data_IF_038931791100
#
_entry.id   IF_038931791100
#
_cell.length_a   1.000
_cell.length_b   1.000
_cell.length_c   1.000
_cell.angle_alpha   90.00
_cell.angle_beta   90.00
_cell.angle_gamma   90.00
#
_symmetry.space_group_name_H-M   'P 1'
#
loop_
_entity.id
_entity.type
_entity.pdbx_description
1 polymer ?
#
# COMPACT_ATOMS: atom_id res chain seq x y z
N UNK A 1 10.46 -4.22 -21.19
CA UNK A 1 10.01 -3.00 -20.23
C UNK A 1 9.76 -3.26 -18.56
N UNK A 2 10.55 -3.35 -17.52
CA UNK A 2 10.06 -3.40 -16.34
C UNK A 2 9.06 -2.30 -16.17
N UNK A 3 7.80 -1.87 -16.01
CA UNK A 3 6.90 -0.82 -15.29
C UNK A 3 7.42 -0.64 -13.65
N UNK A 4 8.17 0.53 -13.40
CA UNK A 4 8.00 0.67 -12.33
C UNK A 4 6.70 1.17 -11.62
N UNK A 5 6.66 0.82 -10.21
CA UNK A 5 5.95 1.07 -9.26
C UNK A 5 5.25 2.83 -9.80
N UNK A 6 5.91 3.50 -9.91
CA UNK A 6 5.34 4.74 -9.85
C UNK A 6 4.49 5.46 -11.45
N UNK A 7 5.16 4.15 -12.65
CA UNK A 7 4.67 4.14 -14.17
C UNK A 7 3.27 3.12 -13.45
N UNK A 8 2.90 2.09 -13.05
CA UNK A 8 1.73 1.96 -12.67
C UNK A 8 0.79 2.77 -12.38
N UNK A 9 1.20 3.63 -10.44
CA UNK A 9 0.28 4.59 -10.18
C UNK A 9 0.26 5.40 -11.01
N UNK A 10 0.55 6.10 -12.06
CA UNK A 10 0.30 7.62 -12.69
C UNK A 10 -0.57 6.85 -13.57
N UNK A 11 -0.48 5.92 -14.10
CA UNK A 11 -1.43 5.20 -15.21
C UNK A 11 -2.73 5.04 -14.52
N UNK A 12 -3.00 4.87 -13.29
CA UNK A 12 -4.39 4.43 -12.11
C UNK A 12 -4.83 5.74 -12.12
N UNK A 13 -4.13 6.91 -11.53
CA UNK A 13 -4.91 7.96 -11.15
C UNK A 13 -5.64 8.60 -11.43
N UNK A 14 -6.04 8.56 -13.05
CA UNK A 14 -7.01 8.81 -13.38
C UNK A 14 -8.58 8.55 -13.75
N UNK A 15 -8.56 7.22 -13.12
CA UNK A 15 -9.73 6.88 -12.55
C UNK A 15 -10.42 6.72 -11.36
N UNK A 16 -11.57 7.25 -11.20
CA UNK A 16 -11.88 7.39 -9.89
C UNK A 16 -12.55 6.28 -9.12
N UNK A 17 -12.17 5.12 -9.62
CA UNK A 17 -12.55 3.72 -8.88
C UNK A 17 -11.12 2.96 -8.24
N UNK A 18 -10.01 3.97 -7.79
CA UNK A 18 -8.67 3.44 -7.44
C UNK A 18 -8.37 3.84 -6.15
N UNK A 19 -7.91 2.39 -5.27
CA UNK A 19 -7.67 2.89 -4.22
C UNK A 19 -6.15 1.86 -3.71
N UNK A 20 -5.75 2.12 -2.73
CA UNK A 20 -4.49 1.23 -2.41
C UNK A 20 -4.40 1.05 -0.91
N UNK A 21 -3.93 -0.03 -0.80
CA UNK A 21 -3.60 -0.01 0.80
C UNK A 21 -2.34 -0.18 1.38
N UNK A 22 -2.12 -0.19 2.75
CA UNK A 22 -1.28 -0.32 3.52
C UNK A 22 -1.43 -1.15 4.59
N UNK A 23 0.06 -2.28 5.24
CA UNK A 23 0.05 -2.48 6.15
C UNK A 23 0.77 -2.76 7.37
N UNK A 24 -0.13 -2.50 8.61
CA UNK A 24 0.32 -1.44 9.76
C UNK A 24 0.30 -3.00 11.16
N UNK A 25 1.35 -3.78 10.67
CA UNK A 25 1.31 -4.72 11.87
C UNK A 25 1.75 -3.94 13.37
N UNK A 26 1.37 -4.71 14.18
CA UNK A 26 1.15 -4.63 15.79
C UNK A 26 2.86 -4.87 16.20
N UNK A 27 3.34 -6.06 15.89
CA UNK A 27 4.93 -6.09 15.99
C UNK A 27 5.92 -5.64 15.52
N UNK A 28 5.59 -4.39 14.72
CA UNK A 28 6.58 -3.46 14.25
C UNK A 28 6.57 -2.03 14.88
N UNK A 29 7.89 -1.50 15.39
CA UNK A 29 8.08 -0.04 15.60
C UNK A 29 7.88 0.87 14.51
N UNK A 30 6.94 2.01 14.63
CA UNK A 30 6.99 2.87 13.24
C UNK A 30 7.56 4.27 13.84
N UNK A 31 8.49 4.93 13.23
CA UNK A 31 9.05 6.04 13.84
C UNK A 31 8.32 7.34 13.80
N UNK A 32 8.84 8.24 13.40
CA UNK A 32 8.02 9.75 13.01
C UNK A 32 7.85 10.03 11.92
N UNK A 33 8.79 9.25 10.86
CA UNK A 33 8.48 9.25 9.68
C UNK A 33 7.64 8.49 9.06
N UNK A 34 7.07 7.80 9.97
CA UNK A 34 5.72 6.40 9.49
C UNK A 34 4.57 7.37 9.95
N UNK A 35 4.63 7.93 11.36
CA UNK A 35 3.59 9.14 11.47
C UNK A 35 3.47 10.11 10.72
N UNK A 36 4.35 10.69 9.94
CA UNK A 36 4.02 12.12 9.18
C UNK A 36 3.47 11.26 7.81
N UNK A 37 4.02 10.30 7.39
CA UNK A 37 3.45 9.75 6.63
C UNK A 37 1.92 8.84 6.30
N UNK A 38 1.49 8.55 7.57
CA UNK A 38 0.00 8.22 7.28
C UNK A 38 -0.68 9.59 8.25
N UNK A 39 -0.32 10.53 8.68
CA UNK A 39 -0.91 11.84 8.84
C UNK A 39 -0.90 12.78 7.47
N UNK A 40 -0.07 12.39 6.30
CA UNK A 40 -0.62 13.16 5.24
C UNK A 40 -1.27 12.06 4.15
N UNK A 41 -1.22 10.85 4.25
CA UNK A 41 -2.41 10.04 4.42
C UNK A 41 -3.93 10.25 4.63
N UNK A 42 -4.11 10.51 5.86
CA UNK A 42 -5.33 10.44 6.19
C UNK A 42 -6.51 11.34 5.68
N UNK A 43 -6.43 12.53 5.04
CA UNK A 43 -7.44 12.87 4.59
C UNK A 43 -8.20 12.13 3.26
N UNK A 44 -7.17 10.86 2.76
CA UNK A 44 -7.78 10.04 1.90
C UNK A 44 -7.95 9.00 1.95
N UNK A 45 -8.00 8.63 3.71
CA UNK A 45 -8.40 7.42 4.22
C UNK A 45 -10.14 6.75 3.59
N UNK A 46 -10.27 5.93 3.38
CA UNK A 46 -11.72 5.66 2.51
C UNK A 46 -12.06 4.85 4.18
N UNK A 47 -11.36 3.46 4.26
CA UNK A 47 -11.25 2.78 5.44
C UNK A 47 -9.80 2.10 6.11
N UNK A 48 -10.35 1.04 7.31
CA UNK A 48 -8.98 0.89 7.82
C UNK A 48 -9.69 -0.37 8.65
N UNK A 49 -9.23 -1.82 8.58
CA UNK A 49 -9.58 -3.31 9.23
C UNK A 49 -8.79 -3.91 9.72
N UNK A 50 -9.16 -4.58 10.64
CA UNK A 50 -8.27 -5.66 11.04
C UNK A 50 -7.94 -7.02 10.76
N UNK A 51 -6.78 -7.36 10.37
CA UNK A 51 -6.73 -8.21 9.51
C UNK A 51 -5.53 -9.11 9.88
N UNK A 52 -5.59 -10.40 9.89
CA UNK A 52 -4.30 -11.83 9.66
C UNK A 52 -3.69 -11.71 8.59
N UNK A 53 -4.67 -11.46 7.57
CA UNK A 53 -3.80 -11.96 5.72
C UNK A 53 -4.18 -10.82 5.36
N UNK A 54 -3.38 -10.64 4.15
CA UNK A 54 -3.27 -10.04 2.97
C UNK A 54 -2.86 -10.47 1.79
N UNK A 55 -2.59 -9.88 0.94
CA UNK A 55 -2.63 -10.66 -0.26
C UNK A 55 -0.62 -11.03 -0.26
N UNK A 56 -0.26 -11.95 -0.35
CA UNK A 56 0.68 -12.85 -0.37
C UNK A 56 1.18 -12.86 1.48
N UNK A 57 0.34 -12.50 2.49
CA UNK A 57 1.11 -13.10 3.54
C UNK A 57 -0.60 -13.24 4.51
N UNK A 58 0.12 -14.48 5.32
CA UNK A 58 -0.63 -14.93 6.30
C UNK A 58 0.14 -14.71 7.84
N UNK A 59 -0.43 -14.27 8.34
CA UNK A 59 0.06 -13.97 10.42
C UNK A 59 -0.09 -15.02 11.16
N UNK A 60 1.05 -15.97 11.84
CA UNK A 60 0.79 -16.69 12.56
C UNK A 60 0.90 -16.10 14.02
N UNK A 61 -0.36 -15.00 14.06
CA UNK A 61 0.15 -14.77 15.51
C UNK A 61 -0.43 -13.21 15.54
N UNK A 62 -0.17 -11.91 16.16
CA UNK A 62 -0.19 -10.65 16.30
C UNK A 62 -0.81 -10.41 15.02
N UNK A 63 -1.70 -9.50 15.47
CA UNK A 63 -2.42 -8.77 14.18
C UNK A 63 -1.80 -7.75 13.12
N UNK A 64 -2.69 -7.42 12.29
CA UNK A 64 -2.30 -6.10 11.43
C UNK A 64 -3.55 -4.85 11.21
N UNK A 65 -3.39 -4.07 10.77
CA UNK A 65 -4.04 -3.04 10.46
C UNK A 65 -4.05 -2.65 9.00
N UNK A 66 -5.06 -3.22 7.97
CA UNK A 66 -5.11 -3.05 7.11
C UNK A 66 -5.82 -1.35 6.85
N UNK A 67 -5.17 -0.40 6.10
CA UNK A 67 -5.90 0.92 5.97
C UNK A 67 -5.66 1.19 4.22
N UNK A 68 -6.98 1.21 3.71
CA UNK A 68 -7.31 2.10 2.10
C UNK A 68 -7.43 3.20 2.00
N UNK A 69 -6.96 3.96 0.74
CA UNK A 69 -7.14 5.07 0.78
C UNK A 69 -7.43 5.35 -0.88
N UNK A 70 -7.85 6.67 -1.21
CA UNK A 70 -8.43 6.99 -2.40
C UNK A 70 -7.16 7.36 -3.29
N UNK A 71 -6.96 6.74 -4.53
CA UNK A 71 -5.81 7.04 -5.04
C UNK A 71 -6.49 8.42 -5.93
N UNK A 72 -5.97 10.06 -5.23
CA UNK A 72 -6.12 11.05 -5.89
C UNK A 72 -4.78 11.88 -6.21
N UNK A 73 -5.04 12.66 -7.08
CA UNK A 73 -3.60 13.37 -7.58
C UNK A 73 -2.59 13.94 -6.62
N UNK A 74 -3.46 14.13 -4.80
CA UNK A 74 -2.63 14.46 -3.87
C UNK A 74 -2.55 13.43 -3.25
N UNK A 75 -3.09 12.58 -3.23
CA UNK A 75 -2.24 11.06 -2.20
C UNK A 75 -1.07 10.76 -3.13
N UNK A 76 -1.26 10.39 -4.58
CA UNK A 76 0.18 10.13 -5.17
C UNK A 76 1.27 10.99 -5.04
N UNK A 77 0.81 12.28 -4.86
CA UNK A 77 2.23 13.25 -4.49
C UNK A 77 2.63 12.50 -3.36
N UNK A 78 2.14 12.28 -2.07
CA UNK A 78 2.78 11.09 -0.90
C UNK A 78 3.15 10.08 -1.32
N UNK A 79 2.42 9.27 -2.11
CA UNK A 79 3.13 7.89 -2.32
C UNK A 79 4.50 7.85 -3.29
N UNK A 80 4.32 9.16 -3.99
CA UNK A 80 5.31 9.08 -5.23
C UNK A 80 6.75 9.60 -4.74
N UNK A 81 6.74 10.02 -3.35
CA UNK A 81 7.78 9.98 -2.27
C UNK A 81 9.10 8.68 -2.45
N UNK A 82 8.35 7.70 -2.64
CA UNK A 82 8.77 6.45 -2.48
C UNK A 82 9.32 5.80 -4.07
N UNK A 83 10.19 5.23 -4.00
CA UNK A 83 10.96 4.83 -5.66
C UNK A 83 10.47 3.51 -6.18
N UNK A 84 10.27 2.84 -5.00
CA UNK A 84 9.86 1.66 -4.89
C UNK A 84 8.84 0.63 -4.09
N UNK A 85 8.42 -0.17 -4.31
CA UNK A 85 7.47 -0.61 -3.54
C UNK A 85 8.17 -1.41 -2.21
N UNK A 86 9.27 -2.06 -2.27
CA UNK A 86 10.03 -2.32 -1.47
C UNK A 86 10.52 -1.47 -0.66
N UNK A 87 10.71 -0.20 -0.74
CA UNK A 87 10.78 0.51 0.33
C UNK A 87 9.85 0.92 1.50
N UNK A 88 8.76 0.40 1.40
CA UNK A 88 7.51 0.38 2.37
C UNK A 88 8.01 -0.68 3.60
N UNK A 89 8.61 -0.19 4.21
CA UNK A 89 9.07 -1.46 5.42
C UNK A 89 8.97 -0.19 6.46
N UNK A 90 8.98 -1.23 7.61
CA UNK A 90 9.18 -0.61 9.27
C UNK A 90 10.94 -0.18 9.20
N UNK A 91 11.01 0.83 9.99
CA UNK A 91 10.80 1.95 10.88
C UNK A 91 10.10 3.10 10.36
N UNK A 92 10.35 3.36 8.92
CA UNK A 92 9.94 4.61 8.06
C UNK A 92 8.59 4.67 7.58
N UNK A 93 8.12 3.57 6.45
CA UNK A 93 6.78 3.54 6.12
C UNK A 93 6.16 2.16 6.60
N UNK A 94 4.99 2.20 6.35
CA UNK A 94 4.00 1.02 6.66
C UNK A 94 4.80 -0.13 5.24
N UNK A 95 3.99 -1.70 5.67
CA UNK A 95 4.64 -2.15 5.49
C UNK A 95 3.95 -2.48 3.94
N UNK A 96 4.37 -3.69 2.96
CA UNK A 96 3.08 -4.12 1.98
C UNK A 96 1.54 -3.20 1.24
N UNK A 97 2.47 -2.78 0.04
CA UNK A 97 1.28 -1.73 -0.87
C UNK A 97 0.54 -2.84 -1.42
N UNK A 98 -0.56 -2.86 -1.77
CA UNK A 98 -1.72 -3.27 -2.75
C UNK A 98 -2.39 -2.11 -3.64
N UNK A 99 -2.86 -2.45 -4.86
CA UNK A 99 -3.49 -1.47 -5.09
C UNK A 99 -4.89 -2.41 -5.78
N UNK A 100 -5.57 -1.30 -6.15
CA UNK A 100 -7.24 -1.97 -6.09
C UNK A 100 -7.75 -1.08 -7.52
N UNK A 101 -8.80 -1.79 -8.10
CA UNK A 101 -9.28 -1.25 -8.97
C UNK A 101 -10.81 -1.70 -9.24
N UNK A 102 -12.18 -0.96 -9.42
CA UNK A 102 -13.56 -1.35 -9.24
C UNK A 102 -13.56 -2.67 -8.02
N UNK A 103 -12.72 -2.18 -7.09
CA UNK A 103 -12.75 -3.22 -5.89
C UNK A 103 -11.61 -4.28 -6.01
N UNK A 104 -11.62 -4.71 -6.98
CA UNK A 104 -10.39 -5.94 -7.32
C UNK A 104 -8.83 -5.48 -7.12
N UNK A 105 -8.19 -6.60 -7.05
CA UNK A 105 -6.97 -5.94 -6.55
C UNK A 105 -6.50 -6.25 -8.04
N UNK A 106 -5.60 -5.36 -8.44
CA UNK A 106 -4.69 -5.30 -9.64
C UNK A 106 -3.32 -5.31 -9.35
N UNK A 107 -3.05 -4.92 -8.40
CA UNK A 107 -0.85 -5.25 -8.06
C UNK A 107 -0.94 -5.54 -6.43
N UNK A 108 -0.24 -6.10 -6.30
CA UNK A 108 0.70 -5.78 -4.90
C UNK A 108 1.87 -6.43 -4.58
N UNK A 109 2.49 -6.13 -3.46
CA UNK A 109 4.04 -6.22 -2.96
C UNK A 109 4.29 -6.98 -1.90
N UNK A 110 4.67 -7.74 -1.46
CA UNK A 110 5.33 -8.50 -0.08
C UNK A 110 6.66 -7.63 -0.61
N UNK A 111 6.94 -6.08 0.67
CA UNK A 111 8.42 -5.39 0.73
C UNK A 111 9.41 -5.72 1.28
N UNK A 112 8.98 -6.83 2.54
CA UNK A 112 10.05 -7.35 2.94
C UNK A 112 10.50 -8.70 2.30
N UNK A 113 10.38 -9.30 2.04
CA UNK A 113 10.20 -10.83 0.90
C UNK A 113 11.31 -9.93 -0.92
N UNK A 114 10.79 -8.68 -1.45
CA UNK A 114 11.06 -8.27 -2.16
C UNK A 114 10.62 -8.62 -3.62
N UNK A 115 9.10 -8.83 -3.31
CA UNK A 115 8.09 -9.75 -4.47
C UNK A 115 7.07 -8.43 -4.32
N UNK A 116 6.85 -8.28 -5.86
CA UNK A 116 5.16 -7.72 -6.78
C UNK A 116 4.81 -8.97 -8.12
N UNK A 117 3.89 -8.99 -7.87
CA UNK A 117 2.95 -9.02 -9.05
C UNK A 117 1.68 -8.14 -9.70
N UNK A 118 1.38 -8.83 -10.63
CA UNK A 118 0.03 -7.98 -11.08
C UNK A 118 -1.23 -9.39 -10.65
N UNK A 119 -2.38 -9.11 -10.38
CA UNK A 119 -3.40 -10.10 -10.59
C UNK A 119 -3.37 -10.22 -11.77
N UNK A 120 -3.76 -11.29 -12.08
CA UNK A 120 -4.42 -11.88 -13.41
C UNK A 120 -5.53 -11.55 -13.82
N UNK A 121 -5.93 -11.42 -14.71
CA UNK A 121 -7.60 -11.08 -15.21
C UNK A 121 -8.17 -12.33 -15.46
N UNK A 122 -8.90 -12.79 -14.72
CA UNK A 122 -9.92 -14.02 -14.61
C UNK A 122 -10.61 -13.65 -16.12
#
# INVERSE_FOLDING_TARGET
MKKSFNSLVSMLINSNDVMFSFIWRDDLDFNKAAQQFETDLLPFLIREERVSEWPGTELDGEGATMKYYELTTESYQILSKVSSPFEFLSPFYPEDVAMYKDSKLVYASCSHEKIEWFASEE
#
